data_IF_660840077388
#
_entry.id   IF_660840077388
#
_cell.length_a   1.000
_cell.length_b   1.000
_cell.length_c   1.000
_cell.angle_alpha   90.00
_cell.angle_beta   90.00
_cell.angle_gamma   90.00
#
_symmetry.space_group_name_H-M   'P 1'
#
loop_
_entity.id
_entity.type
_entity.pdbx_description
1 polymer ?
#
# COMPACT_ATOMS: atom_id res chain seq x y z
N UNK A 1 9.90 -26.06 -22.20
CA UNK A 1 9.58 -25.07 -21.41
C UNK A 1 7.85 -24.25 -21.88
N UNK A 2 6.89 -24.54 -21.00
CA UNK A 2 5.31 -24.27 -21.31
C UNK A 2 5.31 -23.06 -21.68
N UNK A 3 5.48 -22.51 -23.71
CA UNK A 3 5.52 -21.31 -24.07
C UNK A 3 4.89 -20.08 -23.78
N UNK A 4 3.34 -20.64 -22.72
CA UNK A 4 2.44 -19.46 -22.25
C UNK A 4 2.98 -19.28 -21.10
N UNK A 5 3.14 -19.81 -20.04
CA UNK A 5 3.65 -19.39 -19.17
C UNK A 5 4.60 -18.40 -18.31
N UNK A 6 3.93 -17.71 -17.44
CA UNK A 6 4.50 -16.49 -17.04
C UNK A 6 5.81 -16.79 -16.15
N UNK A 7 7.04 -16.28 -16.44
CA UNK A 7 8.12 -16.96 -15.85
C UNK A 7 8.15 -15.43 -15.04
N UNK A 8 9.05 -15.58 -13.82
CA UNK A 8 9.30 -14.56 -12.94
C UNK A 8 10.68 -14.37 -12.32
N UNK A 9 11.18 -13.25 -12.01
CA UNK A 9 12.57 -13.65 -11.80
C UNK A 9 12.15 -13.90 -10.33
N UNK A 10 13.55 -14.22 -9.64
CA UNK A 10 13.28 -14.31 -7.75
C UNK A 10 13.10 -12.72 -7.35
N UNK A 11 11.96 -12.83 -6.50
CA UNK A 11 11.56 -11.74 -5.53
C UNK A 11 12.91 -10.80 -4.42
N UNK A 12 13.38 -10.02 -5.19
CA UNK A 12 14.75 -9.43 -4.68
C UNK A 12 14.11 -8.68 -3.49
N UNK A 13 15.38 -8.78 -2.40
CA UNK A 13 14.62 -8.09 -1.04
C UNK A 13 15.14 -6.96 -0.97
N UNK A 14 14.10 -6.21 -0.52
CA UNK A 14 13.76 -4.35 -0.57
C UNK A 14 14.05 -4.08 -1.86
N UNK A 15 14.77 -3.11 -2.37
CA UNK A 15 15.12 -2.37 -3.65
C UNK A 15 16.18 -3.31 -4.63
N UNK A 16 16.46 -4.78 -4.15
CA UNK A 16 17.16 -5.02 -4.42
C UNK A 16 18.99 -4.66 -4.49
N UNK A 17 19.26 -3.87 -3.24
CA UNK A 17 20.24 -3.72 -3.16
C UNK A 17 21.15 -4.59 -2.98
N UNK A 18 22.06 -4.78 -3.17
CA UNK A 18 23.30 -5.92 -2.66
C UNK A 18 24.17 -5.21 -1.81
N UNK A 19 24.44 -6.61 -0.71
CA UNK A 19 25.37 -6.22 0.48
C UNK A 19 27.22 -6.04 0.23
N UNK A 20 27.30 -7.10 -0.11
CA UNK A 20 29.05 -7.52 -0.95
C UNK A 20 29.09 -6.55 -2.30
N UNK A 21 28.16 -6.10 -3.27
CA UNK A 21 29.02 -5.75 -4.26
C UNK A 21 27.94 -4.75 -4.77
N UNK A 22 28.51 -2.95 -4.77
CA UNK A 22 27.62 -1.73 -5.17
C UNK A 22 26.62 -2.26 -6.10
N UNK A 23 25.43 -1.15 -6.08
CA UNK A 23 24.51 -1.23 -7.19
C UNK A 23 23.50 -2.45 -6.62
N UNK A 24 22.61 -2.51 -7.75
CA UNK A 24 21.23 -3.01 -7.19
C UNK A 24 21.21 -4.55 -8.33
N UNK A 25 20.99 -6.04 -7.82
CA UNK A 25 20.59 -7.06 -8.57
C UNK A 25 19.98 -7.08 -9.78
N UNK A 26 18.85 -6.04 -9.38
CA UNK A 26 17.86 -5.88 -10.94
C UNK A 26 18.43 -5.08 -11.90
N UNK A 27 19.39 -4.15 -11.76
CA UNK A 27 20.15 -3.57 -12.31
C UNK A 27 20.95 -4.49 -13.28
N UNK A 28 21.72 -5.22 -12.59
CA UNK A 28 22.69 -6.32 -13.12
C UNK A 28 22.14 -6.98 -14.39
N UNK A 29 20.84 -7.67 -13.79
CA UNK A 29 19.83 -8.48 -14.23
C UNK A 29 19.44 -7.84 -15.78
N UNK A 30 19.32 -6.36 -15.84
CA UNK A 30 18.79 -5.62 -17.09
C UNK A 30 20.18 -5.39 -17.90
N UNK A 31 21.57 -5.37 -17.00
CA UNK A 31 22.55 -5.27 -17.97
C UNK A 31 23.16 -6.46 -18.64
N UNK A 32 22.44 -7.65 -18.02
CA UNK A 32 22.41 -9.27 -18.90
C UNK A 32 21.36 -9.55 -19.51
N UNK A 33 20.27 -8.46 -20.27
CA UNK A 33 19.38 -8.38 -21.08
C UNK A 33 18.09 -9.25 -20.08
N UNK A 34 17.72 -9.00 -19.21
CA UNK A 34 16.24 -9.17 -18.58
C UNK A 34 15.12 -8.67 -19.52
N UNK A 35 15.47 -7.19 -19.82
CA UNK A 35 14.19 -6.33 -20.37
C UNK A 35 14.19 -7.10 -21.87
N UNK A 36 15.28 -7.61 -22.33
CA UNK A 36 14.40 -8.62 -24.09
C UNK A 36 13.58 -9.62 -23.43
N UNK A 37 13.86 -10.20 -22.53
CA UNK A 37 13.02 -11.34 -22.01
C UNK A 37 11.30 -10.76 -21.81
N UNK A 38 10.36 -11.52 -22.03
CA UNK A 38 9.34 -11.90 -21.53
C UNK A 38 9.37 -12.49 -20.20
N UNK A 39 9.90 -11.89 -19.27
CA UNK A 39 10.23 -12.10 -17.79
C UNK A 39 9.51 -11.06 -16.81
N UNK A 40 8.83 -11.31 -15.87
CA UNK A 40 8.51 -10.35 -14.98
C UNK A 40 9.42 -10.58 -13.85
N UNK A 41 9.20 -8.92 -13.40
CA UNK A 41 10.79 -8.38 -12.77
C UNK A 41 10.37 -8.78 -11.05
N UNK A 42 10.63 -9.06 -9.74
CA UNK A 42 10.08 -8.94 -8.87
C UNK A 42 11.01 -8.50 -7.97
N UNK A 43 10.28 -8.00 -6.59
CA UNK A 43 11.02 -7.35 -5.42
C UNK A 43 10.39 -7.32 -4.57
N UNK A 44 11.07 -6.68 -2.90
CA UNK A 44 9.72 -7.57 -1.80
C UNK A 44 10.10 -5.91 -1.24
N UNK A 45 9.41 -4.88 -1.07
CA UNK A 45 9.65 -3.25 -0.65
C UNK A 45 9.37 -3.74 0.85
N UNK A 46 9.95 -4.36 1.19
CA UNK A 46 9.77 -3.88 3.24
C UNK A 46 10.32 -2.41 3.42
N UNK A 47 9.94 -1.80 4.64
CA UNK A 47 10.39 -0.26 4.82
C UNK A 47 9.69 -0.70 6.49
N UNK A 48 10.58 0.42 7.25
CA UNK A 48 9.64 0.24 8.67
C UNK A 48 8.23 1.20 9.15
N UNK A 49 7.82 2.14 8.52
CA UNK A 49 6.58 2.33 7.93
C UNK A 49 6.20 2.65 6.74
N UNK A 50 4.20 2.30 6.85
CA UNK A 50 4.58 2.56 5.55
C UNK A 50 4.53 3.28 4.37
N UNK A 51 4.99 4.68 4.80
CA UNK A 51 5.28 5.49 3.37
C UNK A 51 6.88 5.29 3.50
N UNK A 52 7.76 4.49 4.40
CA UNK A 52 9.23 4.09 3.62
C UNK A 52 10.18 3.95 5.65
N UNK A 53 11.25 3.76 5.24
CA UNK A 53 12.08 4.13 6.37
C UNK A 53 12.17 5.86 6.97
N UNK A 54 12.06 6.73 5.34
CA UNK A 54 11.78 8.33 6.45
C UNK A 54 10.53 8.48 5.51
N UNK A 55 9.54 8.93 6.64
CA UNK A 55 8.10 9.22 6.23
C UNK A 55 8.59 10.83 5.71
N UNK A 56 9.23 11.57 6.16
CA UNK A 56 9.59 13.52 5.94
C UNK A 56 10.02 13.09 4.37
N UNK A 57 10.95 11.99 3.83
CA UNK A 57 10.87 11.98 3.06
C UNK A 57 10.16 11.22 1.87
N UNK A 58 9.65 10.32 2.09
CA UNK A 58 8.89 9.91 1.17
C UNK A 58 8.69 8.09 0.81
N UNK A 59 10.48 8.50 1.05
CA UNK A 59 11.46 7.28 0.30
C UNK A 59 10.77 6.41 -0.36
N UNK A 60 9.42 5.52 0.33
CA UNK A 60 8.77 4.40 -0.77
C UNK A 60 8.72 5.10 -2.12
N UNK A 61 8.13 6.31 -2.01
CA UNK A 61 7.47 6.38 -3.33
C UNK A 61 8.33 6.66 -4.47
N UNK A 62 9.79 7.43 -3.79
CA UNK A 62 10.99 7.82 -4.59
C UNK A 62 11.58 6.59 -4.68
N UNK A 63 11.85 5.51 -3.94
CA UNK A 63 12.54 4.38 -4.75
C UNK A 63 11.82 3.56 -5.44
N UNK A 64 10.32 3.70 -5.21
CA UNK A 64 9.76 2.46 -5.96
C UNK A 64 9.14 3.07 -7.57
N UNK A 65 9.06 3.99 -7.28
CA UNK A 65 9.13 4.77 -8.55
C UNK A 65 10.31 4.55 -9.32
N UNK A 66 11.51 4.71 -8.79
CA UNK A 66 12.90 4.95 -9.28
C UNK A 66 12.96 3.31 -9.77
N UNK A 67 12.70 2.66 -9.52
CA UNK A 67 12.98 1.08 -9.45
C UNK A 67 11.91 0.29 -10.49
N UNK A 68 10.86 1.19 -10.69
CA UNK A 68 10.23 0.77 -11.99
C UNK A 68 10.66 1.41 -12.85
N UNK A 69 10.68 2.58 -12.90
CA UNK A 69 10.82 3.10 -13.67
C UNK A 69 12.05 2.97 -15.06
N UNK A 70 13.21 2.34 -13.67
CA UNK A 70 14.46 1.82 -14.42
C UNK A 70 14.30 0.40 -14.76
N UNK A 71 12.73 -0.40 -14.67
CA UNK A 71 12.72 -1.94 -15.16
C UNK A 71 12.03 -1.57 -16.36
N UNK A 72 10.61 -0.72 -16.49
CA UNK A 72 10.20 -0.17 -17.52
C UNK A 72 11.12 0.55 -18.69
N UNK A 73 11.70 1.11 -18.51
CA UNK A 73 12.36 2.02 -19.38
C UNK A 73 13.49 1.33 -20.19
N UNK A 74 13.95 -0.05 -19.20
CA UNK A 74 14.98 -1.21 -19.40
C UNK A 74 14.34 -2.25 -20.74
N UNK A 75 12.49 -2.04 -21.05
CA UNK A 75 12.14 -3.09 -21.62
C UNK A 75 11.35 -3.93 -20.74
N UNK A 76 11.52 -4.03 -19.25
CA UNK A 76 11.04 -4.80 -18.61
C UNK A 76 9.25 -4.65 -18.47
N UNK A 77 8.13 -5.71 -18.61
CA UNK A 77 7.16 -5.39 -19.27
C UNK A 77 6.02 -5.68 -18.09
N UNK A 78 6.48 -5.73 -16.52
CA UNK A 78 5.81 -6.26 -15.30
C UNK A 78 6.64 -6.15 -14.61
N UNK A 79 6.07 -5.35 -13.42
CA UNK A 79 7.19 -5.34 -12.21
C UNK A 79 5.76 -6.00 -11.35
N UNK A 80 5.93 -6.73 -10.50
CA UNK A 80 5.48 -7.59 -8.92
C UNK A 80 6.44 -6.85 -7.58
N UNK A 81 5.35 -6.73 -6.56
CA UNK A 81 5.71 -7.06 -5.68
C UNK A 81 5.26 -8.29 -4.79
N UNK A 82 6.48 -9.17 -4.96
CA UNK A 82 6.13 -10.74 -4.44
C UNK A 82 5.69 -10.94 -2.71
N UNK A 83 6.53 -9.88 -1.89
CA UNK A 83 5.87 -9.78 -0.51
C UNK A 83 5.83 -8.37 -0.09
N UNK A 84 5.46 -7.92 0.74
CA UNK A 84 5.46 -6.89 1.55
C UNK A 84 4.41 -6.76 2.95
N UNK A 85 4.44 -6.48 3.73
CA UNK A 85 3.70 -6.41 5.41
C UNK A 85 4.49 -6.08 6.06
N UNK A 86 3.83 -6.16 7.06
CA UNK A 86 4.41 -6.06 8.69
C UNK A 86 3.84 -7.11 9.92
N UNK A 87 4.16 -7.49 10.70
CA UNK A 87 4.04 -8.45 11.86
C UNK A 87 3.47 -7.58 12.96
N UNK A 88 2.64 -8.16 13.26
CA UNK A 88 1.76 -8.07 14.86
C UNK A 88 2.94 -8.64 16.46
N UNK A 89 4.26 -9.14 15.87
CA UNK A 89 4.54 -9.60 17.06
C UNK A 89 4.89 -9.05 18.28
N UNK A 90 4.92 -9.47 19.48
CA UNK A 90 4.92 -9.10 20.73
C UNK A 90 6.51 -8.78 21.14
N UNK A 91 7.22 -9.37 20.17
CA UNK A 91 9.03 -8.83 20.74
C UNK A 91 9.98 -10.41 20.55
N UNK A 92 11.04 -10.32 20.74
CA UNK A 92 12.16 -9.16 21.10
C UNK A 92 11.82 -8.39 19.57
N UNK A 93 12.04 -7.13 19.82
CA UNK A 93 12.31 -6.58 18.67
C UNK A 93 13.45 -6.62 17.59
N UNK A 94 12.58 -6.95 16.18
CA UNK A 94 14.07 -7.85 14.96
C UNK A 94 13.85 -7.08 14.19
N UNK A 95 14.73 -6.00 13.34
CA UNK A 95 14.34 -5.45 11.79
C UNK A 95 13.13 -4.43 12.19
N UNK A 96 11.96 -4.98 12.67
CA UNK A 96 10.85 -4.31 12.21
C UNK A 96 10.45 -3.92 14.23
N UNK A 97 9.99 -2.40 14.33
CA UNK A 97 9.54 -2.27 15.36
C UNK A 97 7.98 -2.61 15.87
N UNK A 98 7.61 -3.22 17.23
CA UNK A 98 6.45 -3.73 18.00
C UNK A 98 5.27 -2.66 17.39
N UNK A 99 4.32 -3.16 16.89
CA UNK A 99 3.21 -2.37 16.06
C UNK A 99 2.05 -2.96 16.57
N UNK A 100 2.19 -4.08 17.35
CA UNK A 100 0.97 -5.17 17.39
C UNK A 100 -0.11 -5.37 16.35
N UNK A 101 -1.71 -5.80 16.60
CA UNK A 101 -2.20 -6.27 15.85
C UNK A 101 -3.25 -5.02 15.12
N UNK A 102 -3.76 -3.91 16.07
CA UNK A 102 -4.19 -2.36 15.36
C UNK A 102 -2.94 -1.92 14.30
N UNK A 103 -1.06 -1.83 14.87
CA UNK A 103 -0.36 -1.22 13.89
C UNK A 103 -0.22 -1.91 12.35
N UNK A 104 -0.51 -3.11 12.47
CA UNK A 104 -0.43 -4.10 11.13
C UNK A 104 -1.76 -3.74 10.48
N UNK A 105 -2.86 -3.75 10.91
CA UNK A 105 -4.01 -2.68 10.02
C UNK A 105 -3.85 -1.69 9.98
N UNK A 106 -3.41 -0.85 10.49
CA UNK A 106 -2.78 0.32 9.86
C UNK A 106 -2.16 0.42 8.55
N UNK A 107 -0.67 -0.41 8.99
CA UNK A 107 0.25 -0.24 7.82
C UNK A 107 -0.27 -0.82 7.34
N UNK A 108 -0.66 -1.83 7.57
CA UNK A 108 -1.05 -2.55 6.02
C UNK A 108 -2.11 -1.71 4.78
N UNK A 109 -3.11 -1.10 5.11
CA UNK A 109 -4.05 -0.47 4.75
C UNK A 109 -3.24 0.84 4.30
N UNK A 110 -2.20 1.84 4.80
CA UNK A 110 -1.80 2.68 4.13
C UNK A 110 -1.31 2.45 2.25
N UNK A 111 0.18 1.31 3.25
CA UNK A 111 0.39 0.52 1.84
C UNK A 111 -0.03 0.60 0.89
N UNK A 112 -1.14 -0.59 1.19
CA UNK A 112 -2.03 -1.26 0.30
C UNK A 112 -2.60 0.29 -1.01
N UNK A 113 -2.68 1.07 0.18
CA UNK A 113 -3.05 2.62 -0.53
C UNK A 113 -2.42 3.22 -1.62
N UNK A 114 -1.25 3.50 -1.49
CA UNK A 114 0.12 3.68 -2.18
C UNK A 114 0.12 2.72 -3.05
N UNK A 115 0.35 1.50 -3.18
CA UNK A 115 0.93 0.61 -4.17
C UNK A 115 -0.42 0.36 -5.15
N UNK A 116 -1.37 0.41 -4.90
CA UNK A 116 -2.43 0.36 -5.91
C UNK A 116 -2.30 1.04 -6.97
N UNK A 117 -2.04 2.51 -6.11
CA UNK A 117 -1.69 3.50 -7.89
C UNK A 117 -0.37 3.70 -8.00
N UNK A 118 0.34 2.88 -7.99
CA UNK A 118 1.80 2.91 -8.45
C UNK A 118 2.12 1.74 -9.72
N UNK A 119 2.78 1.80 -10.12
CA UNK A 119 3.01 0.87 -11.59
C UNK A 119 3.76 -0.68 -11.30
N UNK A 120 2.66 -1.13 -9.95
CA UNK A 120 2.83 -2.32 -10.34
C UNK A 120 1.74 -3.30 -10.59
N UNK A 121 1.77 -4.38 -11.48
CA UNK A 121 1.01 -5.53 -12.36
C UNK A 121 0.60 -5.99 -11.56
N UNK A 122 1.07 -7.13 -10.11
CA UNK A 122 0.51 -7.46 -9.02
C UNK A 122 1.56 -7.58 -7.94
N UNK A 123 0.76 -7.39 -7.39
CA UNK A 123 1.25 -7.38 -5.47
C UNK A 123 0.60 -8.15 -4.68
N UNK A 124 1.47 -8.71 -3.62
CA UNK A 124 1.26 -10.14 -2.85
C UNK A 124 1.47 -9.58 -1.47
N UNK A 125 0.35 -9.55 -0.34
CA UNK A 125 0.95 -9.51 0.77
C UNK A 125 1.39 -10.75 1.57
N UNK A 126 2.07 -10.47 2.39
CA UNK A 126 3.05 -11.31 3.35
C UNK A 126 2.33 -11.17 4.30
N UNK A 127 2.28 -11.91 4.64
CA UNK A 127 0.99 -13.30 4.35
C UNK A 127 -0.25 -13.63 5.03
N UNK A 128 -0.73 -14.91 4.32
CA UNK A 128 -1.98 -15.10 4.56
C UNK A 128 -2.92 -15.32 6.12
N UNK A 129 -1.82 -16.67 6.68
CA UNK A 129 -1.62 -16.90 8.30
C UNK A 129 -1.14 -16.52 8.99
N UNK A 130 -0.93 -16.61 10.29
CA UNK A 130 0.29 -16.55 11.09
C UNK A 130 0.76 -18.48 10.99
N UNK A 131 2.15 -18.10 11.25
CA UNK A 131 2.95 -19.52 11.67
C UNK A 131 3.03 -19.91 12.85
N UNK A 132 3.54 -21.23 13.13
CA UNK A 132 3.73 -21.83 14.56
C UNK A 132 4.96 -21.17 14.64
N UNK A 133 5.56 -22.30 15.81
CA UNK A 133 6.53 -21.98 16.49
C UNK A 133 8.23 -22.46 15.60
N UNK A 134 7.66 -22.89 14.38
CA UNK A 134 8.46 -23.19 13.15
C UNK A 134 9.56 -21.68 12.22
N UNK A 135 8.35 -21.03 12.73
CA UNK A 135 8.68 -19.58 11.97
C UNK A 135 9.87 -19.14 13.50
N UNK A 136 10.20 -17.68 12.58
CA UNK A 136 10.57 -16.70 13.73
C UNK A 136 9.88 -16.09 14.66
N UNK A 137 9.71 -15.65 15.40
CA UNK A 137 9.15 -14.73 16.82
C UNK A 137 8.49 -13.42 15.73
N UNK A 138 9.18 -12.86 14.85
CA UNK A 138 8.72 -11.65 13.78
C UNK A 138 7.38 -12.39 12.95
N UNK A 139 8.02 -13.74 11.97
CA UNK A 139 7.18 -14.44 10.90
C UNK A 139 6.14 -14.89 11.76
N UNK A 140 5.94 -15.14 12.74
CA UNK A 140 4.51 -16.00 13.58
C UNK A 140 3.57 -14.89 13.34
N UNK A 141 3.76 -13.66 13.15
CA UNK A 141 2.53 -12.63 13.18
C UNK A 141 2.40 -11.91 11.85
N UNK A 142 2.94 -12.42 10.91
CA UNK A 142 2.55 -11.80 9.40
C UNK A 142 0.97 -11.48 9.25
N UNK A 143 0.31 -13.03 9.30
CA UNK A 143 -0.98 -13.39 8.88
C UNK A 143 -1.79 -12.71 8.96
N UNK A 144 -2.73 -12.59 8.17
CA UNK A 144 -3.90 -11.78 7.97
C UNK A 144 -4.99 -12.45 9.14
N UNK A 145 -4.83 -14.25 9.38
CA UNK A 145 -5.61 -14.60 9.76
C UNK A 145 -4.45 -15.04 11.17
N UNK A 146 -4.98 -15.60 12.53
CA UNK A 146 -4.49 -16.61 13.36
C UNK A 146 -3.94 -18.10 12.34
N UNK A 147 -3.54 -18.39 13.88
CA UNK A 147 -3.13 -19.84 14.10
C UNK A 147 -3.99 -21.18 13.63
N UNK A 148 -5.71 -20.55 13.94
CA UNK A 148 -6.74 -21.23 14.09
C UNK A 148 -7.36 -20.87 12.60
N UNK A 149 -6.99 -19.91 11.96
CA UNK A 149 -7.32 -19.21 10.46
C UNK A 149 -8.83 -18.25 10.85
N UNK A 150 -8.65 -17.74 12.09
CA UNK A 150 -9.74 -16.81 12.06
C UNK A 150 -9.10 -15.12 12.11
N UNK A 151 -9.99 -14.16 11.70
CA UNK A 151 -10.01 -12.96 11.30
C UNK A 151 -9.00 -12.50 11.94
N UNK A 152 -7.81 -11.75 12.10
CA UNK A 152 -7.07 -10.72 12.44
C UNK A 152 -7.51 -9.37 12.45
N UNK A 153 -7.02 -8.43 13.22
CA UNK A 153 -7.74 -6.86 12.90
C UNK A 153 -7.03 -6.40 11.42
N UNK A 154 -6.27 -7.00 10.74
CA UNK A 154 -5.81 -6.25 9.30
C UNK A 154 -6.51 -7.54 8.26
N UNK A 155 -7.38 -8.49 8.51
CA UNK A 155 -8.24 -8.72 7.77
C UNK A 155 -9.44 -8.23 7.85
N UNK A 156 -9.99 -8.21 8.76
CA UNK A 156 -11.42 -6.67 9.09
C UNK A 156 -11.23 -5.47 8.17
N UNK A 157 -10.19 -5.26 8.33
CA UNK A 157 -9.51 -3.63 7.92
C UNK A 157 -9.83 -3.73 6.69
N UNK A 158 -9.11 -5.16 6.13
CA UNK A 158 -8.59 -4.99 4.48
C UNK A 158 -10.10 -5.50 3.82
N UNK A 159 -11.39 -6.16 4.43
CA UNK A 159 -12.54 -6.50 4.08
C UNK A 159 -13.61 -5.50 4.03
N UNK A 160 -13.23 -4.10 5.06
CA UNK A 160 -13.97 -2.88 5.03
C UNK A 160 -13.54 -2.35 4.05
N UNK A 161 -11.90 -2.01 3.59
CA UNK A 161 -11.42 -1.34 2.84
C UNK A 161 -11.83 -1.98 1.35
N UNK A 162 -12.32 -2.93 1.11
CA UNK A 162 -12.33 -3.78 -0.54
C UNK A 162 -13.70 -3.68 -0.31
N UNK A 163 -14.78 -3.67 0.53
CA UNK A 163 -16.09 -3.83 0.93
C UNK A 163 -16.55 -1.92 0.07
N UNK A 164 -15.79 -1.24 0.87
CA UNK A 164 -15.51 0.43 0.11
C UNK A 164 -15.18 0.67 -1.26
N UNK A 165 -14.15 -0.15 -1.70
CA UNK A 165 -13.26 -0.05 -3.07
C UNK A 165 -14.69 -0.33 -4.20
N UNK A 166 -15.30 -1.53 -3.68
CA UNK A 166 -15.62 -2.30 -4.97
C UNK A 166 -14.63 -2.86 -5.79
N UNK A 167 -14.69 -3.66 -6.91
CA UNK A 167 -14.25 -4.83 -7.31
C UNK A 167 -12.49 -3.99 -8.17
N UNK A 168 -13.54 -3.21 -8.78
CA UNK A 168 -12.58 -2.59 -9.60
C UNK A 168 -12.46 -1.27 -9.37
N UNK A 169 -11.09 0.06 -9.70
CA UNK A 169 -10.81 1.10 -9.45
C UNK A 169 -10.23 1.87 -11.20
N UNK A 170 -10.92 2.64 -11.05
CA UNK A 170 -9.74 3.59 -12.24
C UNK A 170 -8.77 5.28 -11.56
N UNK A 171 -7.92 5.28 -11.58
CA UNK A 171 -7.67 6.80 -11.17
C UNK A 171 -8.42 7.72 -11.78
N UNK A 172 -8.02 8.49 -10.99
CA UNK A 172 -9.15 10.01 -11.07
C UNK A 172 -8.01 11.00 -10.78
N UNK A 173 -8.31 12.39 -10.71
CA UNK A 173 -7.93 13.57 -10.07
C UNK A 173 -8.52 13.85 -9.28
N UNK A 174 -7.45 14.36 -8.13
CA UNK A 174 -8.06 14.40 -6.76
C UNK A 174 -8.99 15.44 -6.42
N UNK A 175 -9.94 16.18 -5.81
CA UNK A 175 -10.78 17.36 -5.52
C UNK A 175 -10.07 18.56 -5.26
N UNK A 176 -11.01 19.41 -5.62
CA UNK A 176 -10.30 20.83 -4.96
C UNK A 176 -9.99 20.64 -3.77
N UNK A 177 -9.40 21.42 -2.68
CA UNK A 177 -9.50 21.64 -1.52
C UNK A 177 -8.80 22.62 -0.73
N UNK A 178 -9.01 23.29 0.14
CA UNK A 178 -8.90 24.48 0.15
C UNK A 178 -7.85 25.47 0.97
N UNK A 179 -6.78 23.93 0.97
CA UNK A 179 -5.45 24.01 1.28
C UNK A 179 -5.05 22.75 1.69
N UNK A 180 -3.79 22.35 1.41
CA UNK A 180 -3.01 21.10 1.28
C UNK A 180 -2.51 20.72 2.44
N UNK A 181 -2.34 20.12 3.32
CA UNK A 181 -1.26 20.33 4.36
C UNK A 181 0.29 19.39 3.69
N UNK A 182 1.20 19.90 4.08
CA UNK A 182 2.61 19.04 3.64
C UNK A 182 3.05 17.65 3.62
N UNK A 183 2.17 16.96 4.85
CA UNK A 183 2.14 15.62 4.81
C UNK A 183 1.22 14.66 4.48
N UNK A 184 0.18 15.28 3.93
CA UNK A 184 -0.69 15.08 3.19
C UNK A 184 -0.55 13.32 1.94
N UNK A 185 -1.39 12.62 2.41
CA UNK A 185 -1.10 10.83 1.48
C UNK A 185 -2.64 11.64 0.77
N UNK A 186 -2.83 11.39 -0.39
CA UNK A 186 -4.00 11.21 -0.95
C UNK A 186 -3.92 10.54 -2.27
N UNK A 187 -4.95 9.80 -2.25
CA UNK A 187 -4.83 8.64 -3.10
C UNK A 187 -6.79 8.53 -4.27
N UNK A 188 -6.71 9.51 -5.17
CA UNK A 188 -8.07 9.12 -5.46
C UNK A 188 -7.98 8.09 -6.78
N UNK A 189 -9.31 8.16 -7.08
CA UNK A 189 -9.62 6.70 -7.46
C UNK A 189 -11.54 6.73 -7.95
N UNK A 190 -12.03 6.35 -9.45
CA UNK A 190 -13.35 6.05 -9.21
C UNK A 190 -13.97 4.67 -9.57
N UNK A 191 -14.54 4.64 -9.17
CA UNK A 191 -15.95 3.13 -8.99
C UNK A 191 -16.20 3.55 -10.56
N UNK A 192 -16.53 2.12 -11.04
CA UNK A 192 -17.63 1.82 -11.99
C UNK A 192 -18.81 2.31 -12.16
N UNK A 193 -19.38 2.76 -11.02
CA UNK A 193 -20.79 3.62 -11.03
C UNK A 193 -20.88 4.85 -10.95
N UNK A 194 -19.53 5.53 -11.08
CA UNK A 194 -19.17 7.12 -11.04
C UNK A 194 -18.87 7.65 -9.70
N UNK A 195 -19.38 6.82 -8.81
CA UNK A 195 -18.71 6.96 -7.28
C UNK A 195 -17.08 7.75 -7.17
N UNK A 196 -16.74 9.11 -6.68
CA UNK A 196 -15.57 8.93 -6.32
C UNK A 196 -14.83 8.88 -4.71
N UNK A 197 -14.14 7.82 -5.37
CA UNK A 197 -13.33 8.04 -3.58
C UNK A 197 -11.38 8.32 -3.57
N UNK A 198 -11.83 8.98 -2.14
CA UNK A 198 -10.39 9.41 -1.80
C UNK A 198 -9.91 9.32 -0.64
N UNK A 199 -8.93 8.21 -0.75
CA UNK A 199 -7.99 7.06 0.19
C UNK A 199 -7.06 8.71 0.91
N UNK A 200 -6.82 9.19 2.13
CA UNK A 200 -6.13 9.86 2.90
C UNK A 200 -5.91 9.63 3.96
N UNK A 201 -4.87 10.37 4.57
CA UNK A 201 -4.23 10.31 5.86
C UNK A 201 -3.08 11.79 5.95
N UNK A 202 -2.91 11.87 7.31
CA UNK A 202 -2.01 12.88 7.76
C UNK A 202 -1.29 12.97 8.87
N UNK A 203 -0.52 12.95 9.27
CA UNK A 203 0.30 12.76 10.83
C UNK A 203 -0.24 14.13 11.94
N UNK A 204 -0.29 15.38 11.31
CA UNK A 204 -0.39 16.15 11.37
C UNK A 204 -2.06 16.82 11.92
N UNK A 205 -3.04 15.58 11.74
CA UNK A 205 -4.13 15.90 12.25
C UNK A 205 -5.23 16.90 12.18
N UNK A 206 -4.57 17.68 10.94
CA UNK A 206 -5.46 18.65 10.44
C UNK A 206 -6.88 18.55 10.42
N UNK A 207 -7.55 19.79 9.94
CA UNK A 207 -8.37 19.80 9.49
C UNK A 207 -8.39 19.81 7.67
N UNK A 208 -9.21 19.31 6.47
CA UNK A 208 -9.56 19.81 5.21
C UNK A 208 -10.73 19.70 4.79
N UNK A 209 -10.75 20.60 4.02
CA UNK A 209 -12.31 21.63 3.58
C UNK A 209 -12.33 21.49 2.29
N UNK A 210 -13.19 20.62 1.75
CA UNK A 210 -13.43 20.20 -0.02
C UNK A 210 -14.72 21.54 -0.55
N UNK A 211 -14.38 22.52 -0.83
CA UNK A 211 -15.63 23.15 -1.47
C UNK A 211 -16.34 22.85 -2.33
N UNK A 212 -16.29 22.12 -3.20
CA UNK A 212 -17.37 21.35 -4.06
C UNK A 212 -17.89 20.24 -3.47
N UNK A 213 -17.50 20.08 -2.76
CA UNK A 213 -18.38 18.66 -2.04
C UNK A 213 -19.22 19.13 -1.04
N UNK A 214 -20.59 19.04 -1.31
CA UNK A 214 -21.84 19.27 -0.15
C UNK A 214 -22.13 17.73 0.36
N UNK A 215 -22.23 16.65 -0.08
CA UNK A 215 -22.59 15.91 0.53
C UNK A 215 -21.48 14.47 0.00
N UNK A 216 -21.38 13.91 1.26
CA UNK A 216 -20.43 12.89 0.99
C UNK A 216 -20.40 11.82 2.30
N UNK A 217 -19.70 10.77 2.27
CA UNK A 217 -19.91 9.71 3.67
C UNK A 217 -18.30 9.38 3.68
N UNK A 218 -17.82 9.86 4.92
CA UNK A 218 -16.34 9.41 5.49
C UNK A 218 -16.34 8.14 6.18
N UNK A 219 -15.40 7.28 5.42
CA UNK A 219 -15.26 5.78 5.96
C UNK A 219 -13.97 5.44 6.68
N UNK A 220 -13.92 4.77 7.84
CA UNK A 220 -12.72 4.42 8.65
C UNK A 220 -12.61 3.04 8.39
N UNK A 221 -11.93 2.29 7.78
CA UNK A 221 -12.00 0.90 7.09
C UNK A 221 -11.26 0.38 8.49
N UNK A 222 -10.79 0.98 9.67
CA UNK A 222 -10.20 0.14 10.35
C UNK A 222 -11.15 -0.13 11.64
N UNK A 223 -12.15 0.43 11.79
CA UNK A 223 -13.21 0.69 12.66
C UNK A 223 -14.22 -0.28 12.05
N UNK A 224 -14.47 -0.02 10.73
CA UNK A 224 -15.84 -0.20 9.83
C UNK A 224 -16.57 1.55 9.69
N UNK A 225 -16.32 2.40 10.23
CA UNK A 225 -17.28 3.48 10.69
C UNK A 225 -17.20 3.85 9.59
N UNK A 226 -18.33 4.71 9.56
CA UNK A 226 -19.48 5.43 8.42
C UNK A 226 -20.09 6.51 8.74
N UNK A 227 -19.31 7.70 8.42
CA UNK A 227 -20.09 8.65 8.62
C UNK A 227 -20.53 9.97 7.85
N UNK A 228 -21.55 10.15 7.65
CA UNK A 228 -21.99 10.97 6.69
C UNK A 228 -21.96 12.62 6.87
N UNK A 229 -21.46 13.64 5.40
CA UNK A 229 -20.99 14.83 6.06
C UNK A 229 -21.84 15.39 4.92
N UNK A 230 -22.40 16.70 5.52
CA UNK A 230 -23.50 17.41 4.25
C UNK A 230 -22.95 19.19 5.01
N UNK A 231 -22.70 20.04 3.67
CA UNK A 231 -22.53 21.43 4.33
C UNK A 231 -22.93 22.24 2.72
N UNK A 232 -24.13 23.41 3.00
CA UNK A 232 -23.97 24.37 2.00
C UNK A 232 -23.19 25.48 1.00
N UNK A 233 -21.63 25.05 1.98
CA UNK A 233 -20.74 25.86 1.06
C UNK A 233 -19.15 24.47 1.32
N UNK A 234 -19.35 23.37 1.19
CA UNK A 234 -18.50 22.30 1.20
C UNK A 234 -19.17 21.62 2.36
N UNK A 235 -17.69 20.54 2.54
CA UNK A 235 -17.69 19.70 3.72
C UNK A 235 -16.16 20.16 4.57
N UNK A 236 -16.36 19.95 5.35
CA UNK A 236 -14.79 20.05 6.16
C UNK A 236 -14.53 18.40 6.89
N UNK A 237 -13.76 17.88 7.48
CA UNK A 237 -13.14 16.83 8.12
C UNK A 237 -11.52 16.85 8.89
N UNK A 238 -11.62 16.20 9.76
CA UNK A 238 -10.68 16.13 10.27
C UNK A 238 -9.67 15.20 9.83
N UNK A 239 -8.79 14.80 9.55
CA UNK A 239 -7.60 14.32 8.78
C UNK A 239 -7.34 13.34 10.59
N UNK A 240 -6.93 11.72 10.06
CA UNK A 240 -5.86 10.92 10.52
C UNK A 240 -4.99 10.87 10.63
N UNK A 241 -3.73 10.41 11.19
CA UNK A 241 -2.83 9.69 10.82
C UNK A 241 -2.80 8.10 10.12
N UNK A 242 -4.33 7.66 10.32
CA UNK A 242 -4.50 6.43 9.88
C UNK A 242 -5.38 6.92 8.42
N UNK A 243 -5.27 5.93 7.71
CA UNK A 243 -6.24 6.01 6.23
C UNK A 243 -7.79 5.97 6.67
N UNK A 244 -8.47 6.69 5.88
CA UNK A 244 -9.31 7.09 6.03
C UNK A 244 -10.26 7.39 4.30
N UNK A 245 -11.18 7.12 4.08
CA UNK A 245 -11.71 7.05 2.57
C UNK A 245 -12.76 7.74 2.92
N UNK A 246 -13.15 9.07 1.25
CA UNK A 246 -13.97 9.62 1.29
C UNK A 246 -14.63 9.33 0.15
N UNK A 247 -16.35 9.23 0.08
CA UNK A 247 -17.08 8.53 -0.76
C UNK A 247 -17.91 10.16 -1.33
N UNK A 248 -17.61 10.20 -2.29
CA UNK A 248 -19.14 10.98 -2.92
C UNK A 248 -19.33 10.38 -4.45
N UNK A 249 -20.39 11.83 -4.85
CA UNK A 249 -21.05 11.52 -6.56
C UNK A 249 -20.72 13.27 -6.94
N UNK A 250 -20.04 13.55 -7.81
CA UNK A 250 -20.12 14.59 -8.48
C UNK A 250 -21.17 15.03 -9.22
#
# INVERSE_FOLDING_TARGET
>A
MLPNKTIVTAGMAYYSQMHSTSGYMLQTLIDNGLGQQNIVAAYHPYSEYPEGDSVPDRDFLVRANAMNQLLHSNGVSQVWATEWGWSSYAGPVEMQRLIGTPGQADYTLRRLALMSAMDFQRIFLFNLSDLDERASARDQGYGLLDLQASPKPVYTALQNFLKITGPRLQPADPPAVSSVPDDLYAVPWTREDGTRLLMFWSAAGTSLTFPNITSAVVHDPLTGSRTPLSGSQGITLLLKPSLQILEWKP
#
